data_IF_811248561584
#
_entry.id   IF_811248561584
#
_cell.length_a   1.000
_cell.length_b   1.000
_cell.length_c   1.000
_cell.angle_alpha   90.00
_cell.angle_beta   90.00
_cell.angle_gamma   90.00
#
_symmetry.space_group_name_H-M   'P 1'
#
loop_
_entity.id
_entity.type
_entity.pdbx_description
1 polymer ?
#
# COMPACT_ATOMS: atom_id res chain seq x y z
N UNK A 1 -0.94 -22.78 13.34
CA UNK A 1 0.49 -22.16 13.51
C UNK A 1 1.21 -21.68 14.76
N UNK A 2 2.54 -22.09 14.54
CA UNK A 2 3.46 -22.06 15.65
C UNK A 2 3.67 -20.32 16.24
N UNK A 3 3.88 -20.39 17.62
CA UNK A 3 3.69 -19.13 18.13
C UNK A 3 4.38 -18.30 18.26
N UNK A 4 5.74 -18.54 18.01
CA UNK A 4 6.64 -17.48 17.55
C UNK A 4 5.96 -16.93 15.97
N UNK A 5 5.83 -17.71 15.09
CA UNK A 5 5.33 -17.43 13.42
C UNK A 5 3.62 -16.20 13.86
N UNK A 6 2.80 -16.43 14.90
CA UNK A 6 1.93 -15.53 15.09
C UNK A 6 2.31 -14.26 15.62
N UNK A 7 3.26 -14.46 16.67
CA UNK A 7 4.35 -13.07 17.21
C UNK A 7 5.01 -12.19 16.17
N UNK A 8 5.49 -13.07 14.65
CA UNK A 8 5.97 -12.17 13.67
C UNK A 8 5.63 -11.48 12.90
N UNK A 9 3.98 -12.21 12.54
CA UNK A 9 2.95 -11.89 11.87
C UNK A 9 2.47 -10.55 12.22
N UNK A 10 2.45 -10.53 13.58
CA UNK A 10 1.73 -9.06 14.15
C UNK A 10 3.04 -7.72 14.63
N UNK A 11 4.52 -8.93 14.28
CA UNK A 11 5.45 -7.61 14.61
C UNK A 11 5.23 -6.42 13.46
N UNK A 12 4.63 -6.38 12.35
CA UNK A 12 4.75 -5.51 11.46
C UNK A 12 4.19 -4.19 11.63
N UNK A 13 2.58 -4.83 12.41
CA UNK A 13 1.61 -3.71 12.41
C UNK A 13 1.78 -2.95 14.06
N UNK A 14 2.19 -3.92 14.94
CA UNK A 14 1.98 -3.71 16.27
C UNK A 14 3.22 -2.76 16.48
N UNK A 15 4.24 -2.53 15.32
CA UNK A 15 5.58 -2.11 15.54
C UNK A 15 5.84 -0.83 14.82
N UNK A 16 4.69 -0.50 13.04
CA UNK A 16 4.85 0.70 12.62
C UNK A 16 4.65 1.81 13.09
N UNK A 17 5.41 2.46 12.95
CA UNK A 17 5.49 3.82 13.80
C UNK A 17 4.57 4.67 12.85
N UNK A 18 4.12 4.37 11.37
CA UNK A 18 3.24 5.11 10.55
C UNK A 18 1.71 4.75 10.54
N UNK A 19 1.55 3.23 11.04
CA UNK A 19 0.40 2.92 11.79
C UNK A 19 -0.04 3.74 12.81
N UNK A 20 0.65 3.90 14.14
CA UNK A 20 0.74 4.99 15.21
C UNK A 20 0.62 5.90 15.17
N UNK A 21 1.19 6.83 13.93
CA UNK A 21 0.86 8.32 13.34
C UNK A 21 -0.64 8.36 13.03
N UNK A 22 -1.22 7.45 12.41
CA UNK A 22 -2.37 7.32 11.08
C UNK A 22 -3.53 6.81 12.28
N UNK A 23 -3.07 6.24 12.98
CA UNK A 23 -4.43 6.14 14.21
C UNK A 23 -4.34 7.37 14.82
N UNK A 24 -3.62 8.34 15.48
CA UNK A 24 -4.28 9.53 15.56
C UNK A 24 -4.79 10.73 14.94
N UNK A 25 -5.40 10.29 13.28
CA UNK A 25 -5.83 11.10 12.97
C UNK A 25 -7.23 10.44 12.18
N UNK A 26 -8.20 11.42 12.37
CA UNK A 26 -9.97 11.05 11.79
C UNK A 26 -9.63 10.54 10.44
N UNK A 27 -9.59 9.27 10.07
CA UNK A 27 -8.79 8.50 8.70
C UNK A 27 -9.40 7.02 8.92
N UNK A 28 -10.63 6.82 7.54
CA UNK A 28 -10.77 5.74 6.82
C UNK A 28 -10.01 4.52 7.15
N UNK A 29 -8.73 4.36 7.15
CA UNK A 29 -7.91 3.44 6.77
C UNK A 29 -7.58 2.63 8.15
N UNK A 30 -7.61 3.06 9.43
CA UNK A 30 -7.67 1.92 10.61
C UNK A 30 -9.25 1.73 10.53
N UNK A 31 -9.62 2.21 10.28
CA UNK A 31 -11.36 1.84 10.86
C UNK A 31 -11.55 0.71 9.68
N UNK A 32 -11.06 0.67 8.25
CA UNK A 32 -11.29 -0.55 6.94
C UNK A 32 -10.05 -1.23 7.07
N UNK A 33 -8.87 -1.06 7.84
CA UNK A 33 -8.06 -1.92 8.77
C UNK A 33 -8.52 -3.14 9.27
N UNK A 34 -9.38 -2.80 10.40
CA UNK A 34 -10.19 -3.61 11.46
C UNK A 34 -11.25 -3.64 10.57
N UNK A 35 -12.00 -3.91 10.29
CA UNK A 35 -13.52 -3.96 9.66
C UNK A 35 -12.77 -5.53 8.86
N UNK A 36 -11.76 -5.27 8.04
CA UNK A 36 -11.32 -6.39 7.39
C UNK A 36 -10.46 -7.87 8.05
N UNK A 37 -9.31 -7.36 8.90
CA UNK A 37 -8.99 -8.39 9.93
C UNK A 37 -10.10 -8.57 10.43
N UNK A 38 -10.85 -8.19 11.26
CA UNK A 38 -12.02 -9.05 11.45
C UNK A 38 -13.16 -9.67 10.97
N UNK A 39 -13.07 -9.86 10.09
CA UNK A 39 -13.33 -10.37 8.63
C UNK A 39 -12.72 -11.48 8.65
N UNK A 40 -11.66 -11.38 8.28
CA UNK A 40 -10.54 -12.34 8.06
C UNK A 40 -10.67 -13.20 9.35
N UNK A 41 -10.57 -13.20 10.64
CA UNK A 41 -10.61 -13.76 11.78
C UNK A 41 -11.61 -14.40 11.52
N UNK A 42 -13.13 -13.85 11.46
CA UNK A 42 -14.19 -14.81 11.54
C UNK A 42 -14.36 -16.04 10.38
N UNK A 43 -13.54 -15.69 9.43
CA UNK A 43 -13.58 -16.89 8.33
C UNK A 43 -11.97 -17.65 8.60
N UNK A 44 -11.46 -17.44 9.50
CA UNK A 44 -10.69 -18.20 10.11
C UNK A 44 -10.94 -18.99 11.48
N UNK A 45 -11.93 -18.67 12.02
CA UNK A 45 -12.32 -18.74 13.31
C UNK A 45 -12.46 -20.44 13.38
N UNK A 46 -13.25 -20.75 12.72
CA UNK A 46 -13.30 -22.42 12.36
C UNK A 46 -12.74 -22.74 11.24
N UNK A 47 -12.51 -24.43 11.27
CA UNK A 47 -12.23 -25.15 10.16
C UNK A 47 -13.36 -24.82 9.47
N UNK A 48 -14.28 -24.66 9.55
CA UNK A 48 -15.52 -24.56 8.84
C UNK A 48 -16.33 -22.92 9.30
N UNK A 49 -16.27 -22.09 8.50
CA UNK A 49 -17.03 -20.91 9.10
C UNK A 49 -18.24 -21.38 9.52
N UNK A 50 -19.15 -20.90 11.01
CA UNK A 50 -20.00 -20.92 10.79
C UNK A 50 -21.09 -20.20 10.41
N UNK A 51 -22.65 -20.16 10.05
CA UNK A 51 -23.32 -19.74 9.38
C UNK A 51 -23.51 -18.02 10.24
N UNK A 52 -23.18 -17.80 11.30
CA UNK A 52 -22.94 -16.59 12.16
C UNK A 52 -21.71 -15.99 11.84
N UNK A 53 -20.50 -16.37 11.67
CA UNK A 53 -19.75 -16.20 11.37
C UNK A 53 -18.80 -15.29 9.75
N UNK A 54 -19.70 -16.01 8.50
CA UNK A 54 -20.11 -15.75 7.19
C UNK A 54 -20.95 -14.38 7.07
N UNK A 55 -22.13 -14.37 7.89
CA UNK A 55 -22.63 -13.12 8.05
C UNK A 55 -22.65 -12.29 9.04
N UNK A 56 -21.51 -12.38 9.72
CA UNK A 56 -21.04 -11.33 10.79
C UNK A 56 -19.31 -11.18 9.73
N UNK A 57 -18.89 -11.52 8.57
CA UNK A 57 -17.96 -11.40 8.02
C UNK A 57 -18.46 -10.41 6.81
N UNK A 58 -19.86 -10.68 6.45
CA UNK A 58 -20.55 -10.35 5.69
C UNK A 58 -21.01 -8.58 6.06
N UNK A 59 -21.34 -8.54 7.36
CA UNK A 59 -21.70 -6.92 7.92
C UNK A 59 -20.71 -6.19 7.79
N UNK A 60 -19.18 -6.84 7.81
CA UNK A 60 -17.94 -6.21 8.84
C UNK A 60 -17.77 -6.06 7.25
N UNK A 61 -17.34 -6.74 5.96
CA UNK A 61 -17.02 -6.29 4.62
C UNK A 61 -17.96 -5.16 4.02
N UNK A 62 -19.27 -4.91 4.35
CA UNK A 62 -19.81 -4.18 3.75
C UNK A 62 -19.95 -2.85 4.60
N UNK A 63 -19.68 -2.84 5.47
CA UNK A 63 -19.36 -1.45 6.73
C UNK A 63 -17.98 -1.05 6.10
N UNK A 64 -17.25 -2.10 5.70
CA UNK A 64 -15.69 -1.37 5.17
C UNK A 64 -15.50 -0.97 4.03
N UNK A 65 -16.66 -1.58 2.82
CA UNK A 65 -16.79 -0.99 1.58
C UNK A 65 -17.47 0.54 1.94
N UNK A 66 -18.37 0.41 2.73
CA UNK A 66 -19.07 1.98 3.48
C UNK A 66 -18.01 2.95 3.97
N UNK A 67 -17.24 2.31 4.51
CA UNK A 67 -15.91 3.48 5.11
C UNK A 67 -14.81 4.28 3.99
N UNK A 68 -14.53 2.89 3.11
CA UNK A 68 -13.79 3.11 2.04
C UNK A 68 -13.95 2.48 0.98
N UNK A 69 -14.22 2.93 -0.66
CA UNK A 69 -14.70 2.31 -1.59
C UNK A 69 -13.71 0.82 -2.08
N UNK A 70 -12.57 0.69 -1.90
CA UNK A 70 -11.53 -0.29 -1.75
C UNK A 70 -11.73 -1.65 -0.74
N UNK A 71 -12.63 -1.09 0.04
CA UNK A 71 -13.56 -2.13 0.70
C UNK A 71 -14.55 -2.93 0.12
N UNK A 72 -14.34 -2.79 -1.09
CA UNK A 72 -15.78 -3.45 -1.76
C UNK A 72 -14.82 -4.38 -3.11
N UNK A 73 -13.61 -4.01 -3.07
CA UNK A 73 -12.75 -4.54 -3.59
C UNK A 73 -12.48 -6.55 -3.14
N UNK A 74 -12.47 -6.73 -1.79
CA UNK A 74 -12.32 -7.40 -1.07
C UNK A 74 -13.45 -8.31 -1.24
N UNK A 75 -14.86 -7.99 -1.38
CA UNK A 75 -15.93 -8.66 -1.26
C UNK A 75 -15.98 -10.08 -2.40
N UNK A 76 -15.16 -9.78 -3.34
CA UNK A 76 -15.26 -11.13 -4.57
C UNK A 76 -14.14 -12.04 -4.23
N UNK A 77 -12.70 -11.40 -3.64
CA UNK A 77 -11.99 -12.21 -2.50
C UNK A 77 -12.50 -12.92 -1.76
N UNK A 78 -13.28 -12.61 -0.87
CA UNK A 78 -13.78 -13.40 -0.01
C UNK A 78 -15.34 -14.52 -0.54
N UNK A 79 -15.96 -13.54 -1.55
CA UNK A 79 -16.97 -14.92 -1.86
C UNK A 79 -16.09 -16.13 -3.11
N UNK A 80 -15.21 -15.69 -3.52
CA UNK A 80 -13.81 -16.86 -4.44
C UNK A 80 -13.28 -18.14 -3.05
N UNK A 81 -13.08 -17.17 -1.88
CA UNK A 81 -12.44 -18.22 -0.90
C UNK A 81 -13.80 -18.88 0.36
N UNK A 82 -14.72 -18.31 0.15
CA UNK A 82 -16.23 -19.55 0.49
C UNK A 82 -16.70 -20.52 -0.63
N UNK A 83 -16.39 -20.31 -1.82
CA UNK A 83 -16.44 -21.05 -2.66
C UNK A 83 -15.19 -22.24 -2.95
N UNK A 84 -14.68 -21.79 -2.73
CA UNK A 84 -13.38 -22.98 -2.79
C UNK A 84 -13.13 -23.80 -1.62
N UNK A 85 -13.74 -23.16 -0.30
CA UNK A 85 -13.94 -23.54 0.99
C UNK A 85 -14.82 -25.08 0.11
N UNK A 86 -15.99 -24.44 -0.37
CA UNK A 86 -17.26 -25.46 -0.58
C UNK A 86 -18.16 -25.68 0.99
N UNK A 87 -18.13 -23.99 1.09
CA UNK A 87 -18.52 -23.68 2.81
C UNK A 87 -20.64 -24.02 2.76
N UNK A 88 -21.09 -24.61 1.25
CA UNK A 88 -22.30 -24.99 1.07
C UNK A 88 -23.26 -23.55 0.60
N UNK A 89 -24.37 -23.49 0.11
CA UNK A 89 -24.76 -21.92 -0.50
C UNK A 89 -25.54 -21.12 0.59
N UNK A 90 -26.44 -21.70 1.79
CA UNK A 90 -26.55 -21.33 2.82
C UNK A 90 -25.66 -20.33 3.39
N UNK A 91 -24.37 -20.75 3.88
CA UNK A 91 -23.23 -19.97 4.46
C UNK A 91 -23.09 -18.49 3.26
N UNK A 92 -22.72 -19.39 2.43
CA UNK A 92 -22.25 -17.73 0.85
C UNK A 92 -23.44 -17.33 0.92
N UNK A 93 -24.63 -17.36 1.10
CA UNK A 93 -26.17 -16.38 1.01
C UNK A 93 -26.04 -15.47 1.92
N UNK A 94 -25.66 -16.02 3.34
CA UNK A 94 -26.04 -15.19 4.71
C UNK A 94 -24.91 -13.51 4.39
N UNK A 95 -23.36 -14.58 4.31
CA UNK A 95 -22.45 -13.66 3.69
C UNK A 95 -22.94 -12.47 2.36
N UNK A 96 -23.35 -12.68 1.58
CA UNK A 96 -23.55 -11.80 0.41
C UNK A 96 -25.66 -11.10 0.72
N UNK A 97 -26.14 -11.76 1.46
CA UNK A 97 -27.42 -11.01 2.15
C UNK A 97 -26.75 -9.73 3.01
N UNK A 98 -25.89 -10.35 3.69
CA UNK A 98 -25.48 -9.42 5.18
C UNK A 98 -24.64 -8.17 4.45
N UNK A 99 -23.60 -8.37 3.48
CA UNK A 99 -23.40 -7.60 2.48
C UNK A 99 -24.52 -6.54 1.76
N UNK A 100 -25.80 -7.17 1.22
CA UNK A 100 -26.66 -6.68 0.52
C UNK A 100 -27.45 -5.62 1.52
N UNK A 101 -27.74 -6.02 2.83
CA UNK A 101 -28.49 -5.63 3.66
C UNK A 101 -27.77 -4.15 3.92
N UNK A 102 -26.46 -4.29 4.48
CA UNK A 102 -25.61 -2.72 4.84
C UNK A 102 -25.38 -2.03 3.15
N UNK A 103 -25.15 -2.70 2.62
CA UNK A 103 -24.83 -1.47 1.29
C UNK A 103 -26.17 -0.87 0.84
N UNK A 104 -27.10 -1.94 0.65
CA UNK A 104 -28.39 -1.70 0.10
C UNK A 104 -28.57 -0.24 0.99
N UNK A 105 -29.27 -1.10 2.78
CA UNK A 105 -29.80 0.02 3.26
C UNK A 105 -28.89 1.58 3.33
N UNK A 106 -27.83 2.10 3.42
CA UNK A 106 -26.86 3.14 2.96
C UNK A 106 -27.41 3.66 1.78
N UNK A 107 -27.42 2.30 0.44
CA UNK A 107 -27.74 3.33 -0.63
C UNK A 107 -28.99 3.51 -0.43
N UNK A 108 -29.67 3.24 0.00
CA UNK A 108 -31.34 3.67 0.33
C UNK A 108 -31.58 5.30 1.14
N UNK A 109 -30.91 4.77 2.24
CA UNK A 109 -30.75 6.03 2.86
C UNK A 109 -30.21 7.20 2.30
N UNK A 110 -29.50 6.91 1.27
CA UNK A 110 -28.75 8.11 0.62
C UNK A 110 -29.10 8.53 -0.69
N UNK A 111 -29.93 7.74 -1.17
CA UNK A 111 -30.50 8.32 -2.15
C UNK A 111 -32.03 9.19 -1.70
N UNK A 112 -32.36 8.73 -0.57
CA UNK A 112 -33.50 9.61 -0.36
C UNK A 112 -32.97 10.54 0.21
N UNK A 113 -32.18 10.81 1.29
CA UNK A 113 -31.56 12.25 1.23
C UNK A 113 -30.63 13.32 0.27
N UNK A 114 -30.03 12.62 -0.57
CA UNK A 114 -29.35 13.54 -1.80
C UNK A 114 -30.01 13.34 -2.90
N UNK A 115 -30.99 13.09 -3.38
CA UNK A 115 -31.46 13.05 -4.57
C UNK A 115 -30.58 11.96 -5.80
N UNK A 116 -30.05 10.73 -5.07
CA UNK A 116 -28.98 10.26 -5.88
C UNK A 116 -27.90 9.53 -5.21
N UNK A 117 -26.94 8.63 -6.04
CA UNK A 117 -26.36 8.22 -5.48
C UNK A 117 -24.91 8.01 -6.30
N UNK A 118 -24.38 9.16 -6.19
CA UNK A 118 -22.75 9.41 -6.66
C UNK A 118 -21.88 9.53 -6.10
N UNK A 119 -21.12 8.56 -6.11
CA UNK A 119 -19.85 8.31 -5.42
C UNK A 119 -18.77 9.45 -6.40
N UNK A 120 -17.72 10.10 -6.16
CA UNK A 120 -16.78 11.35 -6.78
C UNK A 120 -15.62 10.27 -7.22
N UNK A 121 -16.33 8.84 -7.85
CA UNK A 121 -15.04 8.29 -8.32
C UNK A 121 -14.61 8.35 -9.27
N UNK A 122 -14.98 8.87 -10.67
CA UNK A 122 -14.73 9.91 -11.52
C UNK A 122 -14.04 10.82 -11.42
N UNK A 123 -13.69 11.38 -10.69
CA UNK A 123 -12.98 12.86 -10.22
C UNK A 123 -11.43 12.19 -10.10
N UNK A 124 -11.50 10.84 -9.26
CA UNK A 124 -10.27 10.29 -8.69
C UNK A 124 -9.78 9.47 -9.98
N UNK A 125 -10.47 8.21 -10.63
CA UNK A 125 -9.97 7.68 -12.02
C UNK A 125 -9.51 8.94 -13.29
N UNK A 126 -10.15 9.87 -13.35
CA UNK A 126 -9.56 11.43 -13.86
C UNK A 126 -8.32 11.87 -13.63
N UNK A 127 -8.01 12.35 -12.56
CA UNK A 127 -6.44 12.30 -11.82
C UNK A 127 -5.88 11.51 -12.33
N UNK A 128 -5.80 10.13 -11.72
CA UNK A 128 -4.98 9.09 -12.40
C UNK A 128 -4.65 8.97 -13.70
N UNK A 129 -5.55 9.02 -15.15
CA UNK A 129 -5.13 9.17 -16.43
C UNK A 129 -4.75 10.23 -16.32
N UNK A 130 -4.99 11.39 -15.87
CA UNK A 130 -4.15 12.71 -16.51
C UNK A 130 -2.20 12.74 -16.21
N UNK A 131 -1.66 11.39 -15.83
CA UNK A 131 -0.03 11.27 -15.49
C UNK A 131 0.66 10.69 -17.18
N UNK A 132 -0.95 9.97 -17.89
CA UNK A 132 0.11 9.24 -18.98
C UNK A 132 -1.08 9.52 -19.92
N UNK A 133 -2.24 9.91 -20.08
CA UNK A 133 -3.14 10.31 -20.79
C UNK A 133 -2.49 11.32 -22.53
N UNK A 134 -2.35 11.07 -23.63
CA UNK A 134 -1.72 11.37 -24.78
C UNK A 134 -3.26 11.41 -25.64
N UNK A 135 -3.57 12.62 -25.22
CA UNK A 135 -4.63 13.00 -25.59
C UNK A 135 -4.61 12.75 -27.36
N UNK A 136 -3.95 13.11 -28.10
CA UNK A 136 -3.52 13.20 -29.07
C UNK A 136 -3.71 12.41 -30.05
N UNK A 137 -3.71 10.63 -29.29
CA UNK A 137 -3.45 9.49 -29.31
C UNK A 137 -4.99 8.99 -29.31
N UNK A 138 -6.21 9.34 -28.23
CA UNK A 138 -7.42 9.43 -28.11
C UNK A 138 -8.60 9.94 -29.21
N UNK A 139 -9.22 9.44 -29.21
CA UNK A 139 -10.72 9.28 -29.33
C UNK A 139 -11.52 10.34 -28.80
N UNK A 140 -11.61 11.44 -28.90
CA UNK A 140 -11.83 12.43 -27.71
C UNK A 140 -13.06 13.41 -28.38
N UNK A 141 -14.64 12.97 -27.34
CA UNK A 141 -15.74 13.69 -28.47
C UNK A 141 -15.27 15.41 -28.13
N UNK A 142 -16.08 16.01 -29.24
CA UNK A 142 -15.27 17.59 -29.05
C UNK A 142 -15.70 18.03 -28.34
N UNK A 143 -16.71 17.80 -27.26
CA UNK A 143 -17.06 18.85 -25.94
C UNK A 143 -16.66 18.17 -24.62
N UNK A 144 -15.48 17.45 -25.09
CA UNK A 144 -14.84 16.83 -23.70
C UNK A 144 -13.27 17.11 -23.88
N UNK A 145 -12.81 17.73 -25.87
CA UNK A 145 -11.58 17.87 -25.46
C UNK A 145 -10.88 18.78 -24.78
N UNK A 146 -11.42 20.02 -23.87
CA UNK A 146 -11.62 21.01 -22.90
C UNK A 146 -10.90 19.55 -21.76
N UNK A 147 -10.92 18.84 -20.98
CA UNK A 147 -10.60 17.77 -20.54
C UNK A 147 -9.07 17.48 -20.65
N UNK A 148 -8.49 17.69 -21.49
CA UNK A 148 -6.86 17.50 -22.51
C UNK A 148 -6.11 18.52 -21.66
N UNK A 149 -5.30 18.04 -20.66
CA UNK A 149 -3.97 19.21 -20.06
C UNK A 149 -2.99 19.54 -21.43
N UNK A 150 -3.08 20.52 -22.31
CA UNK A 150 -1.70 21.18 -22.86
C UNK A 150 -0.33 20.89 -21.88
N UNK A 151 -0.33 20.99 -20.97
CA UNK A 151 1.00 20.69 -20.07
C UNK A 151 1.81 18.85 -20.98
N UNK A 152 3.08 19.33 -21.56
CA UNK A 152 3.51 18.26 -21.60
C UNK A 152 3.63 16.77 -20.61
N UNK A 153 3.36 15.75 -20.77
CA UNK A 153 3.13 14.24 -20.39
C UNK A 153 4.31 14.75 -18.63
N UNK A 154 5.60 15.18 -19.25
CA UNK A 154 6.80 15.12 -18.38
C UNK A 154 6.33 16.41 -17.21
N UNK A 155 5.87 16.83 -17.69
CA UNK A 155 5.95 17.99 -16.66
C UNK A 155 4.23 18.38 -15.73
N UNK A 156 3.15 17.28 -16.35
CA UNK A 156 2.26 17.54 -15.13
C UNK A 156 2.21 17.22 -14.27
N UNK A 157 1.47 18.19 -13.13
CA UNK A 157 1.56 17.49 -11.74
C UNK A 157 0.83 16.46 -11.64
N UNK A 158 1.29 16.10 -10.38
CA UNK A 158 0.17 15.01 -9.45
C UNK A 158 -0.99 14.52 -9.56
N UNK A 159 -1.85 13.30 -9.58
CA UNK A 159 -3.22 13.89 -9.51
C UNK A 159 -4.08 13.99 -8.68
N UNK A 160 -3.21 14.73 -7.51
CA UNK A 160 -4.73 15.65 -6.50
C UNK A 160 -4.47 17.00 -6.90
N UNK A 161 -3.79 17.48 -7.70
CA UNK A 161 -3.89 18.56 -8.16
C UNK A 161 -5.14 18.82 -9.57
N UNK A 162 -5.22 17.63 -10.20
CA UNK A 162 -6.32 17.35 -11.41
C UNK A 162 -7.98 17.28 -10.17
N UNK A 163 -7.59 16.41 -9.31
CA UNK A 163 -8.91 16.33 -7.85
C UNK A 163 -9.23 17.52 -7.54
N UNK A 164 -8.13 18.09 -6.83
CA UNK A 164 -8.57 19.07 -5.66
C UNK A 164 -8.47 20.15 -6.14
N UNK A 165 -7.82 21.01 -7.15
CA UNK A 165 -7.17 21.78 -7.65
C UNK A 165 -8.85 22.71 -8.10
N UNK A 166 -8.84 23.85 -7.99
CA UNK A 166 -10.16 24.42 -8.42
C UNK A 166 -10.10 24.95 -10.06
N UNK A 167 -8.52 25.43 -10.73
CA UNK A 167 -8.53 25.60 -11.51
C UNK A 167 -8.36 24.52 -13.01
N UNK A 168 -8.73 23.61 -12.41
CA UNK A 168 -8.28 22.10 -13.48
C UNK A 168 -9.49 21.99 -14.18
N UNK A 169 -9.72 20.99 -15.49
CA UNK A 169 -10.15 20.56 -16.46
C UNK A 169 -11.28 20.12 -15.63
N UNK A 170 -11.42 19.52 -14.50
CA UNK A 170 -12.29 18.98 -13.93
C UNK A 170 -13.26 19.58 -13.17
N UNK A 171 -12.96 20.51 -12.82
CA UNK A 171 -13.71 21.84 -12.19
C UNK A 171 -14.68 22.86 -12.99
N UNK A 172 -13.73 23.31 -14.29
CA UNK A 172 -13.87 24.30 -15.21
C UNK A 172 -14.97 23.93 -16.88
N UNK A 173 -14.65 22.77 -17.17
CA UNK A 173 -14.98 22.24 -17.97
C UNK A 173 -16.40 21.37 -17.81
N UNK A 174 -17.56 22.12 -18.42
CA UNK A 174 -19.31 21.53 -18.11
C UNK A 174 -19.26 20.29 -18.65
N UNK A 175 -20.12 19.20 -17.75
CA UNK A 175 -20.32 18.48 -18.10
C UNK A 175 -21.27 18.23 -19.53
N UNK A 176 -21.52 17.24 -20.28
CA UNK A 176 -21.83 17.11 -21.70
C UNK A 176 -23.57 16.88 -21.06
N UNK A 177 -24.20 17.42 -22.22
CA UNK A 177 -25.39 17.05 -21.75
C UNK A 177 -26.16 15.64 -21.50
N UNK A 178 -26.64 15.73 -20.21
CA UNK A 178 -27.75 14.36 -19.77
C UNK A 178 -26.07 13.91 -19.32
N UNK A 179 -25.29 14.09 -18.72
CA UNK A 179 -24.22 13.47 -17.84
C UNK A 179 -24.25 14.47 -16.51
N UNK A 180 -23.81 13.74 -16.04
CA UNK A 180 -23.93 14.54 -14.21
C UNK A 180 -21.80 14.81 -14.75
N UNK A 181 -21.37 15.54 -14.26
CA UNK A 181 -19.58 16.13 -14.37
C UNK A 181 -18.98 14.59 -13.89
N UNK A 182 -19.11 13.74 -12.58
CA UNK A 182 -18.46 12.71 -11.97
C UNK A 182 -18.74 11.72 -13.42
N UNK A 183 -19.93 11.30 -13.63
CA UNK A 183 -19.89 10.35 -14.91
C UNK A 183 -19.33 10.51 -16.48
N UNK A 184 -18.93 12.16 -16.63
CA UNK A 184 -18.32 12.66 -17.82
C UNK A 184 -16.99 12.06 -17.40
N UNK A 185 -16.19 12.81 -16.77
CA UNK A 185 -14.39 12.39 -15.99
C UNK A 185 -14.14 10.86 -15.94
N UNK A 186 -15.54 10.00 -15.30
CA UNK A 186 -15.44 8.49 -15.39
C UNK A 186 -15.57 7.66 -16.80
N UNK A 187 -15.94 8.17 -18.35
CA UNK A 187 -16.09 8.20 -19.29
C UNK A 187 -14.81 8.50 -19.72
N UNK A 188 -14.38 9.67 -19.87
CA UNK A 188 -12.73 10.34 -20.34
C UNK A 188 -11.17 9.09 -19.55
N UNK A 189 -11.66 8.98 -18.60
CA UNK A 189 -10.34 8.33 -17.97
C UNK A 189 -10.90 6.80 -18.07
N UNK A 190 -11.87 5.97 -18.47
CA UNK A 190 -11.99 4.82 -19.20
C UNK A 190 -11.62 4.53 -20.40
N UNK A 191 -12.23 6.03 -21.41
CA UNK A 191 -11.78 5.91 -22.82
C UNK A 191 -9.58 6.16 -22.71
N UNK A 192 -9.31 6.76 -22.05
CA UNK A 192 -7.75 7.14 -21.94
C UNK A 192 -7.05 5.05 -21.44
N UNK A 193 -7.82 5.02 -20.60
CA UNK A 193 -7.45 3.62 -19.90
C UNK A 193 -7.35 2.27 -21.34
N UNK A 194 -8.77 2.37 -21.94
CA UNK A 194 -8.59 1.30 -22.90
C UNK A 194 -7.89 2.08 -24.24
N UNK A 195 -8.04 3.00 -24.71
CA UNK A 195 -6.78 3.77 -25.50
C UNK A 195 -5.36 3.32 -25.09
N UNK A 196 -4.67 3.74 -24.09
CA UNK A 196 -3.10 3.09 -23.83
C UNK A 196 -3.40 2.17 -22.53
N UNK A 197 -3.83 1.70 -22.84
CA UNK A 197 -3.46 0.35 -21.55
C UNK A 197 -2.38 -0.38 -21.23
N UNK A 198 -1.56 -0.53 -22.05
CA UNK A 198 0.19 -0.68 -21.59
C UNK A 198 0.28 0.41 -20.64
N UNK A 199 0.38 1.99 -20.76
CA UNK A 199 0.93 3.16 -20.11
C UNK A 199 0.27 2.85 -18.96
N UNK A 200 -0.98 2.41 -19.04
CA UNK A 200 -1.66 2.51 -17.39
C UNK A 200 -1.40 1.20 -16.76
N UNK A 201 -1.13 -0.29 -17.08
CA UNK A 201 -0.50 -1.17 -17.06
C UNK A 201 0.77 -0.99 -16.06
N UNK A 202 1.92 0.22 -16.90
CA UNK A 202 3.04 -0.03 -16.63
C UNK A 202 3.23 1.11 -15.35
N UNK A 203 1.97 1.99 -15.58
CA UNK A 203 2.24 3.14 -14.36
C UNK A 203 1.36 2.43 -13.48
N UNK A 204 0.86 1.34 -12.98
CA UNK A 204 0.60 0.54 -11.78
C UNK A 204 1.65 -0.47 -11.68
N UNK A 205 1.93 -0.83 -12.35
CA UNK A 205 3.18 -1.55 -11.70
C UNK A 205 4.59 -0.92 -11.50
N UNK A 206 4.73 0.16 -11.88
CA UNK A 206 5.57 0.82 -11.29
C UNK A 206 5.37 1.77 -9.60
N UNK A 207 4.18 1.86 -9.85
CA UNK A 207 3.54 2.58 -8.36
C UNK A 207 3.39 1.07 -7.22
N UNK A 208 3.15 -0.16 -7.83
CA UNK A 208 3.38 -1.37 -6.72
C UNK A 208 4.71 -1.55 -6.54
N UNK A 209 5.77 -1.76 -7.47
CA UNK A 209 7.39 -1.94 -7.08
C UNK A 209 7.62 -0.90 -6.18
N UNK A 210 6.87 0.30 -6.31
CA UNK A 210 7.46 1.29 -5.26
C UNK A 210 7.54 1.39 -4.15
N UNK A 211 6.21 0.87 -4.02
CA UNK A 211 5.61 0.40 -2.36
C UNK A 211 6.86 -0.26 -1.53
N UNK A 212 7.51 -0.92 -2.53
CA UNK A 212 8.63 -2.01 -1.59
C UNK A 212 10.49 -1.36 -2.15
N UNK A 213 10.16 -0.18 -2.68
CA UNK A 213 11.92 -0.19 -2.70
C UNK A 213 12.21 0.99 -1.09
N UNK A 214 13.22 0.57 -1.23
CA UNK A 214 14.15 1.23 0.49
C UNK A 214 13.85 3.08 0.39
N UNK A 215 13.89 3.50 1.60
CA UNK A 215 13.89 4.46 2.33
C UNK A 215 12.94 5.48 1.88
N UNK A 216 11.55 4.65 1.42
CA UNK A 216 9.86 5.68 1.18
C UNK A 216 10.35 6.79 0.60
N UNK A 217 11.00 7.30 -0.41
CA UNK A 217 11.21 7.48 -1.24
C UNK A 217 9.70 8.36 -1.86
N UNK A 218 9.64 9.75 -2.06
CA UNK A 218 8.24 10.40 -3.35
C UNK A 218 8.70 10.83 -4.13
N UNK A 219 8.57 10.72 -5.22
CA UNK A 219 8.63 11.91 -6.48
C UNK A 219 7.71 12.79 -6.57
N UNK A 220 7.53 12.96 -8.00
CA UNK A 220 6.80 14.50 -8.31
C UNK A 220 5.46 14.06 -8.59
N UNK A 221 5.21 12.30 -8.71
CA UNK A 221 3.65 11.90 -9.11
C UNK A 221 3.79 11.90 -8.30
N UNK A 222 3.75 11.35 -6.84
CA UNK A 222 3.21 10.84 -5.91
C UNK A 222 3.08 11.66 -4.63
N UNK A 223 2.25 11.49 -3.95
CA UNK A 223 1.67 12.08 -2.83
C UNK A 223 3.30 12.59 -1.93
N UNK A 224 2.98 13.74 -1.44
CA UNK A 224 4.30 14.01 -0.29
C UNK A 224 3.92 13.49 0.79
N UNK A 225 5.01 12.40 1.07
CA UNK A 225 4.75 11.45 2.29
C UNK A 225 5.50 12.13 4.07
N UNK A 226 5.84 13.70 3.79
CA UNK A 226 6.29 13.93 4.82
C UNK A 226 5.05 14.69 5.75
N UNK A 227 3.67 14.47 5.02
CA UNK A 227 2.47 14.80 5.91
C UNK A 227 2.03 13.74 6.77
N UNK A 228 2.83 12.28 6.36
CA UNK A 228 2.41 10.75 7.01
C UNK A 228 3.26 10.91 7.90
N UNK A 229 4.44 11.59 8.22
CA UNK A 229 5.25 11.89 9.63
C UNK A 229 5.08 12.15 10.55
N UNK A 230 5.64 12.12 12.02
CA UNK A 230 4.83 12.95 12.85
C UNK A 230 5.61 14.33 12.61
N UNK A 231 4.90 15.80 12.71
CA UNK A 231 5.47 16.61 12.46
C UNK A 231 6.66 17.12 13.69
N UNK A 232 7.79 18.04 12.74
CA UNK A 232 8.68 18.70 13.40
C UNK A 232 8.36 19.84 13.82
N UNK A 233 7.28 21.03 13.09
CA UNK A 233 6.93 21.97 13.30
C UNK A 233 5.05 22.06 12.73
N UNK A 234 4.34 23.00 13.23
CA UNK A 234 2.87 23.20 12.92
C UNK A 234 3.00 24.19 11.58
N UNK A 235 3.69 23.57 10.47
CA UNK A 235 3.76 24.32 9.05
C UNK A 235 2.81 23.88 8.12
N UNK A 236 2.42 22.77 8.17
CA UNK A 236 1.18 22.22 7.14
C UNK A 236 -0.56 22.92 8.01
N UNK A 237 -0.18 24.40 8.17
CA UNK A 237 -1.02 24.90 8.57
C UNK A 237 -2.03 25.43 8.05
N UNK A 238 -2.45 25.59 6.78
CA UNK A 238 -3.39 26.18 6.28
C UNK A 238 -4.81 24.89 6.39
N UNK A 239 -4.98 24.12 6.60
CA UNK A 239 -6.06 23.19 6.15
C UNK A 239 -6.44 22.84 8.02
N UNK A 240 -5.35 22.50 8.97
CA UNK A 240 -5.81 21.99 10.48
C UNK A 240 -6.02 23.00 11.19
N UNK A 241 -5.14 24.22 11.07
CA UNK A 241 -5.62 25.37 12.20
C UNK A 241 -6.55 26.24 11.95
N UNK A 242 -7.28 25.99 10.79
CA UNK A 242 -8.28 26.92 10.32
C UNK A 242 -9.83 25.93 10.67
N UNK A 243 -9.69 24.78 11.01
CA UNK A 243 -10.17 23.88 11.09
C UNK A 243 -10.71 23.61 12.82
N UNK A 244 -9.16 23.63 13.32
CA UNK A 244 -9.31 23.46 14.70
C UNK A 244 -9.83 25.18 15.26
N UNK A 245 -9.50 26.23 15.00
CA UNK A 245 -10.40 27.62 15.25
C UNK A 245 -11.63 27.58 15.17
N UNK A 246 -12.15 26.79 14.16
CA UNK A 246 -13.94 26.73 13.96
C UNK A 246 -14.37 26.48 15.05
N UNK A 247 -13.19 25.55 15.90
CA UNK A 247 -14.40 25.11 17.24
C UNK A 247 -13.72 25.12 18.58
N UNK A 248 -12.50 25.39 18.62
CA UNK A 248 -11.57 25.44 19.64
C UNK A 248 -10.41 27.03 19.61
N UNK A 249 -10.42 27.68 20.55
CA UNK A 249 -9.41 29.31 20.36
C UNK A 249 -8.07 28.20 20.66
N UNK A 250 -7.96 27.21 21.03
CA UNK A 250 -6.74 26.64 21.89
C UNK A 250 -5.89 26.64 20.17
N UNK A 251 -4.58 26.87 21.12
CA UNK A 251 -3.71 26.93 19.87
C UNK A 251 -2.85 25.85 19.70
N UNK A 252 -2.68 24.90 19.22
CA UNK A 252 -1.95 23.55 19.00
C UNK A 252 -0.41 24.00 19.00
N UNK A 253 -0.04 22.64 20.36
CA UNK A 253 1.72 22.86 20.73
C UNK A 253 2.11 21.38 20.35
N UNK A 254 3.21 21.02 19.81
CA UNK A 254 4.41 20.23 19.51
C UNK A 254 4.10 19.80 21.29
N UNK A 255 3.94 18.65 21.70
CA UNK A 255 5.21 18.25 22.70
C UNK A 255 6.10 17.75 23.11
N UNK A 256 7.23 18.14 22.63
CA UNK A 256 8.53 18.09 22.21
C UNK A 256 8.99 17.23 22.93
N UNK A 257 8.98 16.97 24.12
CA UNK A 257 9.68 15.54 24.20
C UNK A 257 9.29 13.90 23.87
N UNK A 258 7.83 13.96 23.63
CA UNK A 258 7.05 12.91 23.39
C UNK A 258 7.40 12.79 21.67
N UNK A 259 6.94 13.80 21.76
CA UNK A 259 7.56 14.12 19.74
C UNK A 259 8.39 13.82 18.93
N UNK A 260 10.14 13.97 19.83
CA UNK A 260 10.78 13.46 20.07
C UNK A 260 11.25 12.15 20.43
N UNK A 261 10.42 11.52 20.96
CA UNK A 261 10.47 9.95 21.31
C UNK A 261 9.89 9.58 19.57
N UNK A 262 8.66 9.76 19.50
CA UNK A 262 7.92 8.95 18.62
C UNK A 262 8.67 8.97 17.09
N UNK A 263 8.94 10.36 16.70
CA UNK A 263 10.08 10.82 15.70
C UNK A 263 11.81 9.88 15.50
N UNK A 264 11.67 10.26 16.78
CA UNK A 264 13.02 8.73 17.35
C UNK A 264 12.61 7.37 16.73
N UNK A 265 11.65 7.40 17.19
CA UNK A 265 11.07 5.70 16.76
C UNK A 265 10.48 5.45 15.49
N UNK A 266 10.28 6.19 15.09
CA UNK A 266 9.86 6.54 13.26
C UNK A 266 11.12 6.52 12.41
N UNK A 267 11.92 6.82 13.18
CA UNK A 267 13.85 6.87 12.45
C UNK A 267 14.49 5.61 12.33
N UNK A 268 13.73 4.98 13.52
CA UNK A 268 14.46 3.27 13.45
C UNK A 268 13.56 1.91 13.00
N UNK A 269 11.93 2.19 13.86
CA UNK A 269 11.22 1.27 13.71
C UNK A 269 9.83 2.01 12.35
N UNK A 270 10.79 1.85 11.03
CA UNK A 270 10.31 2.05 9.88
C UNK A 270 10.61 0.99 8.80
N UNK A 271 9.35 0.03 8.94
CA UNK A 271 9.44 -1.19 8.12
C UNK A 271 10.05 -0.95 7.05
N UNK A 272 11.41 -0.63 6.02
CA UNK A 272 11.02 -0.91 4.49
C UNK A 272 11.03 -1.74 4.30
N UNK A 273 10.41 -1.29 2.91
CA UNK A 273 9.76 -1.55 1.55
C UNK A 273 10.57 -2.79 1.28
N UNK A 274 11.61 -3.35 1.01
CA UNK A 274 11.65 -4.47 1.36
C UNK A 274 11.71 -5.93 1.82
N UNK A 275 11.62 -5.72 3.19
CA UNK A 275 10.94 -6.46 4.15
C UNK A 275 9.78 -6.81 3.56
N UNK A 276 8.32 -5.77 3.30
CA UNK A 276 7.14 -6.00 2.95
C UNK A 276 7.54 -6.68 1.07
N UNK A 277 8.48 -6.94 0.57
CA UNK A 277 8.52 -7.71 -0.64
C UNK A 277 8.81 -8.98 -0.08
N UNK A 278 9.86 -9.47 0.57
CA UNK A 278 10.11 -10.59 1.04
C UNK A 278 8.41 -11.32 1.59
N UNK A 279 8.20 -10.54 2.57
CA UNK A 279 6.33 -11.34 3.07
C UNK A 279 5.51 -11.50 2.06
N UNK A 280 5.96 -10.50 0.96
CA UNK A 280 4.69 -10.92 -0.09
C UNK A 280 4.85 -11.93 -0.60
N UNK A 281 6.44 -11.90 -1.13
CA UNK A 281 7.01 -13.70 -1.86
C UNK A 281 6.87 -14.48 -1.21
N UNK A 282 7.14 -14.45 0.21
CA UNK A 282 6.76 -15.53 1.11
C UNK A 282 5.04 -15.67 0.76
N UNK A 283 4.29 -14.86 0.92
CA UNK A 283 2.94 -14.73 1.21
C UNK A 283 2.78 -15.90 -0.35
N UNK A 284 3.32 -15.51 -1.39
CA UNK A 284 2.33 -15.87 -2.70
C UNK A 284 3.05 -17.26 -3.05
N UNK A 285 4.14 -17.68 -2.40
CA UNK A 285 4.80 -19.26 -2.63
C UNK A 285 3.94 -20.27 -1.65
N UNK A 286 3.40 -19.98 -0.13
CA UNK A 286 2.41 -19.99 0.34
C UNK A 286 1.09 -21.37 0.16
N UNK A 287 0.30 -20.78 -1.00
CA UNK A 287 -0.51 -21.50 -1.20
C UNK A 287 -0.09 -22.55 -2.35
N UNK A 288 1.16 -22.66 -2.90
CA UNK A 288 1.41 -23.75 -4.01
C UNK A 288 2.05 -24.46 -2.75
N UNK A 289 2.86 -23.75 -1.90
CA UNK A 289 3.53 -24.88 -0.95
C UNK A 289 2.49 -25.68 0.20
N UNK A 290 1.49 -25.16 0.31
CA UNK A 290 0.75 -25.77 1.34
C UNK A 290 -1.13 -26.62 0.23
N UNK A 291 -0.24 -26.19 -1.10
CA UNK A 291 -1.91 -27.03 -1.90
C UNK A 291 -2.75 -28.26 -1.68
N UNK A 292 -1.25 -29.13 -0.95
CA UNK A 292 -2.06 -30.55 -0.93
C UNK A 292 -1.91 -30.49 1.34
N UNK A 293 -2.13 -29.20 1.82
CA UNK A 293 -2.25 -29.15 3.30
C UNK A 293 -2.81 -28.31 3.94
N UNK A 294 -3.70 -28.72 4.67
CA UNK A 294 -4.48 -27.33 5.30
C UNK A 294 -3.88 -26.42 5.72
N UNK A 295 -4.25 -24.84 5.45
CA UNK A 295 -3.77 -23.67 5.23
C UNK A 295 -3.82 -23.19 3.93
N UNK A 296 -3.51 -23.63 2.66
CA UNK A 296 -3.41 -23.21 1.53
C UNK A 296 -4.40 -22.54 1.18
N UNK A 297 -5.78 -22.49 1.27
CA UNK A 297 -6.84 -21.78 0.76
C UNK A 297 -6.35 -20.58 1.92
N UNK A 298 -6.13 -20.36 3.39
CA UNK A 298 -5.91 -19.45 3.99
C UNK A 298 -5.10 -18.63 3.76
N UNK A 299 -4.20 -19.29 3.32
CA UNK A 299 -2.76 -18.44 2.58
C UNK A 299 -2.99 -17.69 1.53
N UNK A 300 -3.96 -18.22 0.73
CA UNK A 300 -4.56 -17.95 -0.74
C UNK A 300 -5.09 -16.65 -0.59
N UNK A 301 -6.67 -16.80 0.39
CA UNK A 301 -7.10 -15.66 0.90
C UNK A 301 -6.15 -14.02 1.08
N UNK A 302 -5.76 -14.75 2.30
CA UNK A 302 -4.71 -13.63 2.98
C UNK A 302 -3.99 -12.87 1.79
N UNK A 303 -3.07 -13.34 1.11
CA UNK A 303 -2.21 -12.67 -0.09
C UNK A 303 -2.90 -12.21 -0.65
N UNK A 304 -4.25 -12.94 -1.40
CA UNK A 304 -5.18 -12.51 -2.30
C UNK A 304 -5.45 -10.80 -1.87
N UNK A 305 -5.33 -10.97 -0.02
CA UNK A 305 -5.97 -9.74 0.27
C UNK A 305 -4.93 -8.52 0.42
N UNK A 306 -4.01 -9.08 0.42
CA UNK A 306 -2.56 -8.00 0.79
C UNK A 306 -2.54 -7.46 -0.57
N UNK A 307 -2.66 -8.20 -1.78
CA UNK A 307 -2.54 -7.68 -3.14
C UNK A 307 -3.92 -6.68 -3.80
N UNK A 308 -4.77 -6.95 -3.81
CA UNK A 308 -5.85 -6.15 -3.60
C UNK A 308 -6.23 -5.08 -3.06
N UNK A 309 -5.49 -5.12 -1.85
CA UNK A 309 -5.42 -3.73 -1.01
C UNK A 309 -4.35 -2.55 -1.18
N UNK A 310 -3.33 -3.45 -1.62
CA UNK A 310 -2.10 -2.62 -2.60
C UNK A 310 -2.73 -2.00 -4.21
N UNK A 311 -3.00 -2.69 -4.94
CA UNK A 311 -3.26 -2.50 -6.56
C UNK A 311 -4.29 -1.92 -6.73
N UNK A 312 -5.49 -1.46 -5.72
CA UNK A 312 -6.81 -1.29 -6.12
C UNK A 312 -6.22 0.45 -6.13
N UNK A 313 -6.03 0.62 -4.91
CA UNK A 313 -5.65 1.76 -4.58
C UNK A 313 -5.29 2.81 -6.05
N UNK A 314 -3.94 2.02 -6.39
CA UNK A 314 -2.99 2.30 -7.45
C UNK A 314 -3.60 2.27 -8.87
N UNK A 315 -4.81 1.02 -9.16
CA UNK A 315 -4.95 1.37 -10.10
C UNK A 315 -6.43 2.61 -9.82
N UNK A 316 -6.99 3.10 -9.43
CA UNK A 316 -8.17 4.17 -8.96
C UNK A 316 -7.93 5.53 -8.82
N UNK A 317 -6.38 5.47 -7.92
CA UNK A 317 -5.98 7.25 -7.66
C UNK A 317 -4.40 7.47 -8.49
N UNK A 318 -3.82 6.97 -7.07
CA UNK A 318 -2.03 7.63 -7.55
C UNK A 318 -1.33 6.92 -6.22
N UNK A 319 0.13 6.75 -6.40
CA UNK A 319 0.69 6.64 -5.24
C UNK A 319 0.35 7.36 -3.90
N UNK A 320 0.27 6.67 -2.68
CA UNK A 320 0.62 7.21 -1.63
C UNK A 320 0.99 5.95 -0.87
N UNK A 321 1.64 6.24 0.20
CA UNK A 321 1.76 5.31 1.14
C UNK A 321 0.91 5.01 1.97
N UNK A 322 0.08 5.78 2.24
CA UNK A 322 -1.05 5.59 3.58
C UNK A 322 -2.11 4.39 2.61
N UNK A 323 -1.80 4.24 1.65
CA UNK A 323 -2.84 3.13 1.05
C UNK A 323 -1.85 2.18 1.20
N UNK A 324 -0.89 2.17 1.54
CA UNK A 324 -0.17 0.75 1.89
C UNK A 324 -0.64 0.00 3.30
N UNK A 325 -1.17 1.09 4.20
CA UNK A 325 -1.40 0.50 5.51
C UNK A 325 -2.28 -0.55 5.49
N UNK A 326 -3.71 -0.34 5.24
CA UNK A 326 -4.63 -1.50 5.26
C UNK A 326 -3.90 -2.82 4.99
N UNK A 327 -2.92 -3.08 3.88
CA UNK A 327 -2.33 -4.48 3.82
C UNK A 327 -1.33 -5.03 4.69
N UNK A 328 -0.67 -3.98 5.60
CA UNK A 328 0.04 -4.36 6.39
C UNK A 328 0.24 -5.58 7.32
N UNK A 329 -1.36 -5.86 7.80
CA UNK A 329 -1.46 -7.16 8.77
C UNK A 329 -1.75 -8.59 7.73
N UNK A 330 -2.23 -7.61 6.56
CA UNK A 330 -1.88 -9.17 5.66
C UNK A 330 -0.66 -9.77 5.18
N UNK A 331 -0.06 -8.42 5.10
CA UNK A 331 1.67 -8.95 4.65
C UNK A 331 2.51 -9.49 5.28
N UNK A 332 2.11 -9.58 6.70
CA UNK A 332 2.94 -10.15 8.19
C UNK A 332 1.69 -11.36 8.15
N UNK A 333 0.95 -11.69 7.70
CA UNK A 333 0.35 -12.92 7.83
C UNK A 333 0.75 -14.00 6.95
N UNK A 334 0.82 -13.16 5.69
CA UNK A 334 1.06 -13.82 4.27
C UNK A 334 2.99 -14.28 4.51
N UNK A 335 3.70 -13.46 4.59
CA UNK A 335 5.12 -14.19 4.97
C UNK A 335 5.01 -15.17 6.13
N UNK A 336 4.13 -15.07 7.33
CA UNK A 336 3.94 -16.01 8.44
C UNK A 336 3.75 -17.49 7.64
N UNK A 337 2.64 -16.90 7.18
CA UNK A 337 2.31 -18.97 6.78
C UNK A 337 3.43 -19.38 5.39
N UNK A 338 4.04 -18.15 4.40
CA UNK A 338 4.72 -18.67 3.65
C UNK A 338 6.24 -19.45 4.45
N UNK A 339 6.84 -18.70 5.84
CA UNK A 339 7.61 -18.76 6.25
C UNK A 339 7.62 -20.26 6.80
N UNK A 340 5.78 -20.47 7.47
CA UNK A 340 5.54 -21.43 7.92
C UNK A 340 5.40 -22.65 7.36
N UNK A 341 5.37 -22.69 5.88
CA UNK A 341 5.24 -23.53 4.84
C UNK A 341 6.50 -24.15 4.14
N UNK A 342 7.80 -22.93 4.32
CA UNK A 342 8.99 -23.36 4.65
C UNK A 342 9.91 -24.50 5.26
N UNK A 343 9.49 -23.70 6.65
CA UNK A 343 9.94 -24.46 7.95
C UNK A 343 9.51 -26.18 8.08
N UNK A 344 8.10 -26.35 7.83
CA UNK A 344 8.11 -27.48 8.21
C UNK A 344 8.35 -28.37 6.72
N UNK A 345 9.15 -27.99 5.60
CA UNK A 345 9.54 -28.56 4.54
C UNK A 345 11.08 -28.91 4.94
N UNK A 346 11.99 -27.88 5.44
CA UNK A 346 13.09 -27.98 5.78
C UNK A 346 13.92 -29.21 6.98
N UNK A 347 14.21 -29.97 6.49
CA UNK A 347 14.68 -31.11 7.40
C UNK A 347 15.83 -30.83 8.30
N UNK A 348 16.05 -31.09 9.48
CA UNK A 348 17.48 -31.19 10.41
C UNK A 348 17.81 -29.72 10.29
N UNK A 349 18.46 -29.98 11.96
CA UNK A 349 18.75 -28.55 12.37
C UNK A 349 19.64 -27.59 11.88
N UNK A 350 20.53 -28.05 10.82
CA UNK A 350 21.73 -27.18 10.32
C UNK A 350 21.20 -26.49 9.14
N UNK A 351 20.24 -26.85 8.31
CA UNK A 351 19.14 -26.13 7.34
C UNK A 351 18.03 -25.45 8.11
N UNK A 352 17.49 -25.76 9.33
CA UNK A 352 16.69 -24.26 9.63
C UNK A 352 18.17 -23.19 10.43
N UNK A 353 18.98 -23.76 10.62
CA UNK A 353 20.24 -23.01 11.17
C UNK A 353 20.53 -21.82 9.92
N UNK A 354 20.77 -22.43 8.73
CA UNK A 354 21.43 -21.58 7.70
C UNK A 354 20.03 -20.56 7.17
N UNK A 355 18.68 -21.19 7.60
CA UNK A 355 17.56 -20.49 6.81
C UNK A 355 17.61 -19.22 8.19
N UNK A 356 17.53 -19.35 9.35
CA UNK A 356 18.11 -18.29 10.37
C UNK A 356 19.13 -17.47 9.96
N UNK A 357 20.04 -18.19 9.69
CA UNK A 357 21.41 -17.22 9.46
C UNK A 357 21.07 -16.19 8.07
N UNK A 358 20.34 -16.78 7.18
CA UNK A 358 20.19 -16.04 5.95
C UNK A 358 19.39 -14.99 6.44
N UNK A 359 18.05 -15.06 7.05
CA UNK A 359 17.13 -13.96 7.21
C UNK A 359 18.00 -12.83 8.28
N UNK A 360 18.91 -13.62 9.26
CA UNK A 360 19.53 -11.85 10.27
C UNK A 360 20.68 -11.49 9.16
N UNK A 361 20.81 -12.56 8.50
CA UNK A 361 21.76 -11.48 6.98
C UNK A 361 20.97 -10.68 6.49
N UNK A 362 19.96 -10.33 6.13
CA UNK A 362 18.96 -10.06 4.94
C UNK A 362 18.33 -9.06 5.74
N UNK A 363 18.07 -8.95 7.56
CA UNK A 363 17.80 -7.97 8.06
C UNK A 363 18.69 -6.76 8.50
N UNK A 364 19.75 -7.19 8.77
CA UNK A 364 21.04 -6.65 8.68
C UNK A 364 21.29 -5.65 7.71
N UNK A 365 21.88 -6.62 6.55
CA UNK A 365 21.84 -5.83 5.05
C UNK A 365 20.77 -4.41 5.02
N UNK A 366 19.26 -5.38 5.34
CA UNK A 366 18.63 -3.91 5.07
C UNK A 366 18.20 -2.71 5.70
N UNK A 367 18.39 -3.23 7.33
CA UNK A 367 18.82 -2.04 8.43
C UNK A 367 20.13 -1.48 8.28
N UNK A 368 21.05 -1.92 7.27
CA UNK A 368 22.40 -0.87 7.16
C UNK A 368 21.93 0.22 5.95
N UNK A 369 21.27 -0.78 5.00
CA UNK A 369 21.01 0.12 3.56
C UNK A 369 20.35 1.34 4.26
N UNK A 370 19.11 1.05 5.08
CA UNK A 370 18.14 2.27 5.71
C UNK A 370 19.44 3.27 6.41
N UNK A 371 20.42 3.02 7.11
CA UNK A 371 20.80 3.54 8.20
C UNK A 371 21.51 4.61 7.33
N UNK A 372 22.60 3.88 6.25
CA UNK A 372 23.46 4.19 4.83
C UNK A 372 22.55 5.60 4.15
N UNK A 373 21.16 5.63 3.86
CA UNK A 373 20.37 5.83 3.29
C UNK A 373 19.61 7.46 3.82
N UNK A 374 19.53 7.13 5.15
CA UNK A 374 19.16 7.85 6.24
C UNK A 374 20.65 8.62 7.11
N UNK A 375 21.37 8.77 6.73
CA UNK A 375 23.14 9.21 6.84
C UNK A 375 22.96 10.57 5.94
N UNK A 376 23.14 11.83 6.94
CA UNK A 376 23.56 12.83 6.36
C UNK A 376 24.96 12.66 5.85
N UNK A 377 25.22 13.65 4.17
CA UNK A 377 26.04 12.91 3.30
C UNK A 377 27.72 13.09 3.75
N UNK A 378 27.90 13.52 4.93
CA UNK A 378 29.06 13.66 5.46
C UNK A 378 29.64 12.07 6.37
N UNK A 379 28.20 11.36 6.76
CA UNK A 379 28.32 9.79 7.27
C UNK A 379 28.77 8.68 6.62
N UNK A 380 28.27 9.40 5.37
CA UNK A 380 27.80 7.94 4.19
C UNK A 380 29.44 7.63 3.54
N UNK A 381 29.77 8.77 3.22
CA UNK A 381 31.55 9.14 3.15
C UNK A 381 32.29 7.62 4.22
N UNK A 382 31.96 7.92 5.39
CA UNK A 382 32.85 7.46 7.01
C UNK A 382 32.63 5.69 7.09
N UNK A 383 31.36 5.67 6.78
CA UNK A 383 30.67 4.42 6.34
C UNK A 383 31.34 3.09 5.33
N UNK A 384 31.60 4.17 4.07
CA UNK A 384 31.66 3.20 2.74
C UNK A 384 33.56 3.51 3.13
N UNK A 385 34.11 4.10 3.90
CA UNK A 385 35.48 3.86 4.64
C UNK A 385 35.79 2.51 5.23
N UNK A 386 34.65 2.37 6.56
CA UNK A 386 34.99 1.28 7.39
C UNK A 386 34.50 -0.16 6.76
N UNK A 387 33.84 -0.15 5.64
CA UNK A 387 33.12 -1.22 5.03
C UNK A 387 34.67 -1.52 4.42
N UNK A 388 35.12 -0.73 3.58
CA UNK A 388 36.30 -0.82 3.05
C UNK A 388 37.82 -1.13 3.71
N UNK A 389 37.66 -0.98 4.87
CA UNK A 389 38.31 -0.95 6.12
C UNK A 389 38.55 -2.83 6.63
N UNK A 390 36.89 -3.60 6.62
CA UNK A 390 36.58 -4.51 6.93
C UNK A 390 37.14 -6.07 5.71
N UNK A 391 38.31 -5.98 5.87
CA UNK A 391 38.69 -6.77 5.03
C UNK A 391 38.86 -8.24 5.06
N UNK A 392 36.98 -8.76 5.00
CA UNK A 392 36.55 -10.15 4.77
C UNK A 392 37.35 -10.53 3.91
N UNK A 393 38.12 -11.03 3.85
CA UNK A 393 38.60 -12.92 2.78
C UNK A 393 38.69 -12.82 1.50
N UNK A 394 39.70 -11.65 0.72
CA UNK A 394 40.19 -12.29 -0.35
C UNK A 394 41.83 -12.39 -0.50
N UNK A 395 42.02 -13.80 0.27
CA UNK A 395 43.44 -14.12 0.51
C UNK A 395 43.28 -15.47 0.15
N UNK A 396 42.71 -15.61 -1.12
CA UNK A 396 42.84 -17.19 -2.06
C UNK A 396 42.12 -17.20 -3.36
N UNK A 397 43.53 -16.13 -4.38
CA UNK A 397 42.91 -16.58 -5.18
C UNK A 397 44.07 -15.05 -6.48
N UNK A 398 45.12 -15.22 -5.85
CA UNK A 398 46.14 -14.33 -6.87
C UNK A 398 47.15 -14.76 -6.50
N UNK A 399 48.13 -15.75 -6.53
CA UNK A 399 49.11 -16.45 -6.50
C UNK A 399 49.31 -17.07 -8.16
N UNK A 400 49.85 -15.58 -8.76
CA UNK A 400 49.85 -16.83 -10.45
C UNK A 400 50.00 -15.33 -11.26
N UNK A 401 50.74 -14.02 -11.31
CA UNK A 401 51.09 -12.76 -12.42
C UNK A 401 51.45 -11.93 -11.74
N UNK A 402 53.19 -12.05 -11.50
CA UNK A 402 53.75 -10.88 -11.76
C UNK A 402 54.01 -10.40 -12.62
N UNK A 403 53.71 -9.04 -12.82
CA UNK A 403 54.81 -8.15 -14.28
C UNK A 403 54.84 -6.60 -13.82
N UNK A 404 55.08 -5.45 -14.39
CA UNK A 404 55.51 -4.15 -13.22
C UNK A 404 54.82 -3.22 -13.82
N UNK A 405 54.57 -2.27 -12.92
CA UNK A 405 54.92 -0.74 -12.75
C UNK A 405 55.03 0.17 -13.36
N UNK A 406 53.72 0.44 -13.77
CA UNK A 406 54.23 1.80 -14.00
C UNK A 406 53.49 3.23 -13.45
N UNK A 407 54.20 4.00 -12.65
CA UNK A 407 53.93 5.15 -12.50
C UNK A 407 53.34 6.46 -13.28
N UNK A 408 52.43 6.83 -13.07
CA UNK A 408 52.52 8.18 -13.74
C UNK A 408 51.20 8.90 -13.22
N UNK A 409 51.44 9.77 -12.23
CA UNK A 409 50.36 10.89 -11.62
C UNK A 409 50.77 12.31 -12.57
N UNK A 410 49.38 13.09 -12.89
CA UNK A 410 49.73 14.50 -13.13
C UNK A 410 48.19 14.78 -13.79
N UNK A 411 47.64 15.44 -12.43
CA UNK A 411 47.47 16.95 -12.37
C UNK A 411 46.74 17.83 -13.55
N UNK A 412 45.69 18.36 -12.97
CA UNK A 412 45.21 19.81 -12.95
C UNK A 412 44.95 20.59 -14.64
N UNK A 413 43.98 20.17 -14.93
CA UNK A 413 43.68 21.49 -15.50
C UNK A 413 41.93 22.00 -15.27
#
# INVERSE_FOLDING_TARGET
MPRWAATLAAAPILLDAYQMNIEHFVMAEVLLQALVVGAVALFLWDEKPSIVFCAGAGVLLGLAGLSRTVGLSILPVAAVFLLARRVGLARLAAFGVMVAVIMGGYGLWFGAARHGVEADDGFFLYGRVQSFADCTRLNIPANELGLCDAVPLSERPNANYYIWGRNTPAHIVPPRKGMTQNAMLRDFALRAISGEPVEYAGTVTLDFIHYFRPGHITGRLDEPGDQWRFPRALDHAVVWRDAVRLHDDSTPVIAGGLAGFVRGYQAMMFPDGPIFAVLLLLGLAAPFLMWRRPGGKESGLIVAIAIVLLAVPLMTTMFDYRYFLPAIPFLGLAGAFGLSAIWTRVPGTGARAALIGAAAIFVGCVSLAFALSAAPGKTAATACRSVRALDYGTKATRSGALGPRRRTCKRCT
#
